data_IF_795564313277
#
_entry.id   IF_795564313277
#
_cell.length_a   1.000
_cell.length_b   1.000
_cell.length_c   1.000
_cell.angle_alpha   90.00
_cell.angle_beta   90.00
_cell.angle_gamma   90.00
#
_symmetry.space_group_name_H-M   'P 1'
#
loop_
_entity.id
_entity.type
_entity.pdbx_description
1 polymer ?
#
# COMPACT_ATOMS: atom_id res chain seq x y z
N UNK A 1 14.32 -26.59 -1.31
CA UNK A 1 13.68 -27.62 -2.19
C UNK A 1 14.25 -27.54 -3.72
N UNK A 2 15.51 -26.79 -3.88
CA UNK A 2 15.86 -27.04 -4.97
C UNK A 2 17.33 -26.56 -4.85
N UNK A 3 18.44 -26.80 -5.29
CA UNK A 3 19.89 -26.54 -5.55
C UNK A 3 19.92 -25.45 -6.13
N UNK A 4 20.51 -24.13 -5.55
CA UNK A 4 20.85 -22.85 -6.17
C UNK A 4 22.53 -22.95 -6.50
N UNK A 5 22.85 -22.92 -7.79
CA UNK A 5 23.99 -22.81 -9.04
C UNK A 5 24.07 -21.49 -9.71
N UNK A 6 25.14 -21.18 -8.99
CA UNK A 6 25.27 -19.48 -9.91
C UNK A 6 25.32 -20.37 -11.03
N UNK A 7 24.59 -19.46 -12.05
CA UNK A 7 24.82 -19.10 -13.77
C UNK A 7 25.77 -18.01 -14.17
N UNK A 8 25.64 -17.13 -13.69
CA UNK A 8 26.00 -15.83 -13.74
C UNK A 8 26.63 -14.84 -12.74
N UNK A 9 27.64 -14.25 -12.99
CA UNK A 9 28.42 -12.62 -12.16
C UNK A 9 28.52 -11.77 -12.76
N UNK A 10 28.17 -10.57 -12.16
CA UNK A 10 28.10 -9.38 -12.52
C UNK A 10 28.37 -8.02 -11.57
N UNK A 11 29.36 -7.32 -11.83
CA UNK A 11 29.74 -6.17 -11.22
C UNK A 11 30.22 -5.14 -11.70
N UNK A 12 29.46 -4.06 -10.76
CA UNK A 12 29.30 -2.81 -11.49
C UNK A 12 29.74 -2.03 -10.04
N UNK A 13 30.77 -0.59 -10.87
CA UNK A 13 31.50 0.07 -10.10
C UNK A 13 30.64 1.51 -9.82
N UNK A 14 30.67 1.47 -8.65
CA UNK A 14 29.81 3.03 -8.45
C UNK A 14 31.16 4.56 -8.41
N UNK A 15 30.62 5.43 -8.60
CA UNK A 15 31.75 6.69 -8.10
C UNK A 15 32.07 7.28 -7.18
N UNK A 16 30.96 7.43 -6.75
CA UNK A 16 30.27 7.55 -4.88
C UNK A 16 29.94 6.24 -4.07
N UNK A 17 29.63 6.67 -3.23
CA UNK A 17 29.41 5.87 -2.00
C UNK A 17 27.78 6.00 -2.55
N UNK A 18 26.72 4.72 -2.40
CA UNK A 18 25.89 5.17 -2.09
C UNK A 18 25.14 4.98 -0.60
N UNK A 19 24.73 5.89 -0.26
CA UNK A 19 23.53 6.72 1.01
C UNK A 19 23.20 5.35 1.80
N UNK A 20 23.27 5.31 2.99
CA UNK A 20 22.49 4.68 3.64
C UNK A 20 20.72 5.22 3.58
N UNK A 21 19.86 4.25 3.52
CA UNK A 21 17.95 4.79 3.76
C UNK A 21 17.70 3.85 4.56
N UNK A 22 16.43 3.63 4.45
CA UNK A 22 15.51 2.62 5.43
C UNK A 22 15.13 1.75 4.41
N UNK A 23 15.33 0.63 4.83
CA UNK A 23 15.54 -0.91 4.36
C UNK A 23 13.54 -0.97 4.38
N UNK A 24 13.56 -0.98 4.99
CA UNK A 24 11.22 -1.25 5.20
C UNK A 24 11.15 -0.09 4.35
N UNK A 25 11.14 1.08 4.35
CA UNK A 25 10.55 1.94 3.10
C UNK A 25 11.17 1.37 1.52
N UNK A 26 12.36 1.11 1.69
CA UNK A 26 12.92 0.67 0.05
C UNK A 26 12.51 -0.62 -0.62
N UNK A 27 11.78 -1.31 0.96
CA UNK A 27 10.64 -2.56 0.41
C UNK A 27 9.55 -2.28 -0.16
N UNK A 28 8.84 -1.11 0.55
CA UNK A 28 7.44 -0.91 0.24
C UNK A 28 8.16 0.00 -1.65
N UNK A 29 8.72 0.94 -1.78
CA UNK A 29 9.06 1.43 -2.56
C UNK A 29 9.33 0.28 -3.47
N UNK A 30 9.84 -0.89 -3.79
CA UNK A 30 10.75 -1.92 -4.51
C UNK A 30 9.22 -2.40 -5.01
N UNK A 31 8.38 -3.16 -3.93
CA UNK A 31 7.10 -3.78 -4.17
C UNK A 31 6.31 -2.71 -5.09
N UNK A 32 6.20 -1.44 -4.63
CA UNK A 32 5.43 -0.62 -5.87
C UNK A 32 6.01 -0.60 -6.71
N UNK A 33 7.14 -0.20 -7.33
CA UNK A 33 7.87 0.48 -8.64
C UNK A 33 7.54 -1.29 -9.10
N UNK A 34 7.69 -2.33 -8.53
CA UNK A 34 7.81 -3.54 -9.76
C UNK A 34 6.45 -3.84 -10.26
N UNK A 35 5.80 -3.30 -9.43
CA UNK A 35 4.04 -3.27 -9.57
C UNK A 35 3.42 -2.68 -10.42
N UNK A 36 4.41 -1.58 -10.70
CA UNK A 36 4.07 -0.54 -11.40
C UNK A 36 4.04 -0.57 -12.65
N UNK A 37 5.70 -1.44 -13.18
CA UNK A 37 5.91 -1.62 -13.87
C UNK A 37 5.76 -2.86 -14.87
N UNK A 38 4.75 -3.82 -13.85
CA UNK A 38 4.29 -5.05 -14.55
C UNK A 38 2.79 -4.76 -14.76
N UNK A 39 2.44 -3.47 -14.19
CA UNK A 39 0.79 -3.26 -14.29
C UNK A 39 0.04 -4.06 -13.43
N UNK A 40 0.55 -5.01 -12.53
CA UNK A 40 0.02 -6.18 -12.03
C UNK A 40 0.00 -5.82 -9.96
N UNK A 41 -1.23 -5.89 -9.73
CA UNK A 41 -1.08 -5.70 -8.15
C UNK A 41 -0.75 -7.15 -7.57
N UNK A 42 0.09 -7.35 -6.55
CA UNK A 42 0.70 -8.27 -5.72
C UNK A 42 0.08 -8.94 -4.80
N UNK A 43 0.22 -10.34 -4.99
CA UNK A 43 0.07 -11.46 -3.96
C UNK A 43 0.97 -11.50 -2.94
N UNK A 44 0.57 -11.38 -1.79
CA UNK A 44 1.54 -11.84 -0.23
C UNK A 44 1.51 -13.24 0.35
N UNK A 45 2.36 -13.55 0.23
CA UNK A 45 2.33 -14.94 1.49
C UNK A 45 3.62 -14.82 2.16
N UNK A 46 3.31 -15.04 3.54
CA UNK A 46 4.10 -15.53 4.43
C UNK A 46 4.95 -17.34 4.58
N UNK A 47 5.65 -17.43 4.19
CA UNK A 47 6.66 -18.69 4.55
C UNK A 47 6.89 -18.75 6.07
N UNK A 48 6.35 -19.16 7.09
CA UNK A 48 6.74 -19.11 7.92
C UNK A 48 8.17 -20.07 8.60
N UNK A 49 7.57 -20.85 7.84
CA UNK A 49 9.03 -22.17 7.83
C UNK A 49 10.31 -21.39 7.16
N UNK A 50 10.49 -20.49 6.10
CA UNK A 50 11.58 -19.90 5.92
C UNK A 50 11.84 -18.60 6.31
N UNK A 51 10.90 -18.00 7.09
CA UNK A 51 10.82 -16.60 7.51
C UNK A 51 10.54 -15.73 6.48
N UNK A 52 10.48 -15.94 5.74
CA UNK A 52 9.97 -15.15 4.12
C UNK A 52 8.59 -14.56 4.19
N UNK A 53 9.03 -13.25 3.43
CA UNK A 53 7.62 -12.69 3.05
C UNK A 53 7.99 -12.67 1.19
N UNK A 54 6.76 -13.34 1.07
CA UNK A 54 6.89 -13.65 -0.30
C UNK A 54 5.54 -12.33 -1.32
N UNK A 55 5.87 -11.89 -2.79
CA UNK A 55 5.49 -10.99 -2.75
C UNK A 55 5.19 -11.36 -4.51
N UNK A 56 4.16 -12.03 -5.14
CA UNK A 56 3.63 -12.48 -6.46
C UNK A 56 2.88 -11.84 -7.28
N UNK A 57 4.05 -12.00 -8.02
CA UNK A 57 3.16 -11.18 -9.76
C UNK A 57 2.95 -12.00 -10.30
N UNK A 58 1.49 -13.13 -10.85
CA UNK A 58 1.03 -13.72 -11.04
C UNK A 58 0.95 -13.47 -12.54
N UNK A 59 1.20 -14.28 -13.53
CA UNK A 59 1.55 -14.42 -15.36
C UNK A 59 1.85 -12.71 -15.47
N UNK A 60 3.40 -12.73 -14.85
CA UNK A 60 4.25 -11.37 -15.18
C UNK A 60 5.50 -12.31 -15.75
N UNK A 61 5.90 -11.63 -16.97
CA UNK A 61 7.85 -11.90 -17.31
C UNK A 61 8.40 -10.31 -16.94
N UNK A 62 9.46 -10.79 -16.95
CA UNK A 62 10.89 -9.31 -16.93
C UNK A 62 12.26 -9.88 -17.49
N UNK A 63 13.05 -9.24 -18.33
CA UNK A 63 14.40 -9.51 -18.54
C UNK A 63 15.00 -9.49 -17.27
N UNK A 64 15.60 -10.28 -17.09
CA UNK A 64 16.32 -10.75 -15.87
C UNK A 64 17.54 -9.69 -15.45
N UNK A 65 18.16 -9.51 -16.43
CA UNK A 65 18.97 -7.50 -16.39
C UNK A 65 18.58 -6.51 -16.65
N UNK A 66 17.79 -6.29 -17.37
CA UNK A 66 16.90 -5.31 -17.42
C UNK A 66 16.26 -4.75 -15.74
N UNK A 67 16.01 -5.99 -15.11
CA UNK A 67 15.45 -6.02 -13.79
C UNK A 67 16.53 -5.84 -12.90
N UNK A 68 17.36 -6.36 -12.95
CA UNK A 68 19.17 -6.29 -12.10
C UNK A 68 19.45 -4.52 -12.10
N UNK A 69 19.48 -4.74 -13.69
CA UNK A 69 19.97 -2.94 -13.87
C UNK A 69 19.03 -1.94 -13.33
N UNK A 70 17.88 -1.90 -13.28
CA UNK A 70 16.55 -1.17 -12.63
C UNK A 70 16.27 -1.19 -11.05
N UNK A 71 16.66 -2.21 -10.17
CA UNK A 71 16.62 -2.44 -9.35
C UNK A 71 17.33 -3.33 -8.71
N UNK A 72 18.78 -3.55 -9.02
CA UNK A 72 19.53 -3.99 -7.87
C UNK A 72 20.49 -3.31 -7.27
N UNK A 73 20.61 -1.94 -7.68
CA UNK A 73 20.65 -1.10 -6.03
C UNK A 73 19.32 -0.82 -4.77
N UNK A 74 18.56 -1.00 -5.52
CA UNK A 74 17.64 -0.81 -4.22
C UNK A 74 17.49 -2.39 -4.02
N UNK A 75 17.44 -3.26 -4.45
CA UNK A 75 17.70 -4.87 -3.77
C UNK A 75 18.51 -5.18 -2.86
N UNK A 76 20.34 -4.53 -2.98
CA UNK A 76 20.97 -4.60 -2.05
C UNK A 76 20.95 -3.98 -0.91
N UNK A 77 20.11 -2.25 -1.20
CA UNK A 77 19.77 -1.63 0.22
C UNK A 77 18.93 -2.28 1.08
N UNK A 78 17.78 -3.00 0.29
CA UNK A 78 17.36 -3.43 1.15
C UNK A 78 17.66 -4.93 1.72
N UNK A 79 18.41 -5.50 1.20
CA UNK A 79 19.25 -6.90 1.69
C UNK A 79 20.18 -6.89 2.76
N UNK A 80 20.56 -5.67 3.16
CA UNK A 80 21.29 -5.19 4.26
C UNK A 80 20.68 -5.18 5.38
N UNK A 81 19.22 -5.59 5.85
CA UNK A 81 18.48 -5.66 6.67
C UNK A 81 17.76 -7.13 6.09
N UNK A 82 17.53 -6.97 4.99
CA UNK A 82 16.09 -8.02 4.58
C UNK A 82 16.70 -8.73 2.99
N UNK A 83 17.63 -9.85 3.69
CA UNK A 83 18.21 -10.85 2.03
C UNK A 83 16.77 -10.87 0.87
N UNK A 84 16.99 -9.90 -0.01
CA UNK A 84 15.97 -10.02 -0.93
C UNK A 84 16.53 -10.88 -2.09
N UNK A 85 15.51 -11.98 -2.67
CA UNK A 85 15.56 -12.67 -3.86
C UNK A 85 14.72 -12.54 -4.90
N UNK A 86 14.68 -12.07 -6.18
CA UNK A 86 13.77 -12.26 -6.91
C UNK A 86 13.89 -13.89 -7.62
N UNK A 87 12.48 -14.27 -7.83
CA UNK A 87 12.86 -15.82 -8.62
C UNK A 87 11.44 -15.84 -9.17
N UNK A 88 11.48 -16.76 -9.86
CA UNK A 88 10.54 -17.53 -11.20
C UNK A 88 10.80 -18.64 -11.62
N UNK A 89 10.17 -18.35 -13.27
CA UNK A 89 10.32 -20.18 -13.69
C UNK A 89 11.40 -19.08 -15.36
N UNK A 90 12.31 -19.89 -15.41
CA UNK A 90 13.01 -19.54 -16.97
C UNK A 90 11.98 -20.44 -17.89
N UNK A 91 12.24 -19.89 -19.05
CA UNK A 91 11.57 -20.75 -20.67
C UNK A 91 11.46 -22.37 -20.43
N UNK A 92 12.60 -22.66 -19.94
CA UNK A 92 12.84 -24.35 -19.72
C UNK A 92 12.40 -24.84 -18.53
N UNK A 93 11.14 -24.20 -18.22
CA UNK A 93 10.48 -24.52 -16.89
C UNK A 93 11.36 -24.81 -15.32
N UNK A 94 12.37 -23.94 -15.32
CA UNK A 94 13.63 -24.56 -14.16
C UNK A 94 13.13 -23.24 -13.53
N UNK A 95 13.40 -23.39 -12.18
CA UNK A 95 13.98 -22.47 -11.20
C UNK A 95 14.75 -21.88 -11.33
N UNK A 96 14.54 -20.66 -10.87
CA UNK A 96 15.73 -19.26 -11.05
C UNK A 96 15.79 -18.51 -10.52
N UNK A 97 16.77 -17.66 -10.06
CA UNK A 97 16.97 -16.36 -9.27
C UNK A 97 17.76 -15.60 -9.37
N UNK A 98 17.74 -14.51 -8.96
CA UNK A 98 18.43 -13.09 -9.33
C UNK A 98 18.34 -12.50 -7.83
N UNK A 99 19.74 -12.29 -7.53
CA UNK A 99 19.85 -11.54 -6.54
C UNK A 99 21.37 -9.91 -6.38
N UNK A 100 21.24 -9.50 -5.99
CA UNK A 100 22.08 -7.93 -6.09
C UNK A 100 22.32 -7.98 -4.24
N UNK A 101 23.98 -7.36 -4.39
CA UNK A 101 24.14 -7.22 -3.09
C UNK A 101 25.15 -6.18 -2.98
N UNK A 102 25.77 -5.15 -2.17
CA UNK A 102 27.23 -4.45 -2.08
C UNK A 102 28.21 -5.20 -1.74
N UNK A 103 29.64 -4.86 -2.24
CA UNK A 103 30.55 -5.18 -1.89
C UNK A 103 31.48 -4.09 -1.41
N UNK A 104 32.68 -4.51 -0.76
CA UNK A 104 33.96 -3.12 -1.07
C UNK A 104 33.08 -1.81 -0.14
N UNK A 105 32.24 -1.92 0.60
CA UNK A 105 31.26 -0.85 1.66
C UNK A 105 30.59 0.01 0.37
N UNK A 106 30.07 -0.49 -0.49
CA UNK A 106 29.12 -0.06 -1.55
C UNK A 106 30.02 0.49 -2.59
N UNK A 107 30.77 0.38 -2.73
CA UNK A 107 31.60 0.78 -3.84
C UNK A 107 31.18 -0.22 -5.57
N UNK A 108 31.03 -1.46 -4.99
CA UNK A 108 30.18 -2.24 -6.08
C UNK A 108 29.09 -2.74 -5.60
N UNK A 109 29.00 -3.08 -6.73
CA UNK A 109 27.37 -3.77 -6.75
C UNK A 109 27.51 -5.11 -7.77
N UNK A 110 27.43 -6.68 -7.00
CA UNK A 110 27.50 -7.81 -7.36
C UNK A 110 26.11 -8.25 -7.64
N UNK A 111 25.99 -8.57 -8.83
CA UNK A 111 24.38 -8.85 -9.26
C UNK A 111 24.86 -10.59 -9.45
N UNK A 112 23.94 -11.31 -9.01
CA UNK A 112 24.02 -13.13 -9.03
C UNK A 112 22.64 -13.62 -9.97
N UNK A 113 23.02 -14.01 -10.96
CA UNK A 113 21.79 -14.98 -11.49
C UNK A 113 22.11 -16.30 -11.33
N UNK A 114 21.03 -17.10 -10.37
CA UNK A 114 21.50 -18.66 -9.96
C UNK A 114 20.21 -19.27 -10.97
N UNK A 115 20.70 -20.71 -11.51
CA UNK A 115 19.78 -21.40 -11.41
C UNK A 115 19.86 -22.93 -10.91
N UNK A 116 18.56 -23.82 -11.19
CA UNK A 116 19.12 -25.60 -10.71
C UNK A 116 20.00 -25.88 -11.25
N UNK A 117 19.94 -25.63 -12.51
CA UNK A 117 21.10 -26.76 -13.35
C UNK A 117 21.96 -25.57 -13.22
N UNK A 118 22.97 -24.53 -13.15
CA UNK A 118 23.82 -23.51 -13.21
C UNK A 118 23.38 -23.18 -14.74
N UNK A 119 23.00 -23.58 -15.41
CA UNK A 119 22.58 -22.30 -17.14
C UNK A 119 22.00 -21.44 -16.70
N UNK A 120 22.63 -19.89 -17.73
CA UNK A 120 22.26 -19.20 -17.52
C UNK A 120 20.71 -18.59 -18.40
N UNK A 121 20.48 -17.43 -18.04
CA UNK A 121 19.16 -17.14 -18.61
C UNK A 121 18.73 -15.60 -18.52
N UNK A 122 17.70 -15.30 -19.91
CA UNK A 122 17.06 -14.22 -19.87
C UNK A 122 16.20 -13.66 -19.80
N UNK A 123 15.09 -14.40 -18.91
CA UNK A 123 13.95 -14.20 -18.75
C UNK A 123 13.20 -14.92 -17.59
N UNK A 124 12.92 -14.05 -16.52
CA UNK A 124 11.93 -14.90 -15.32
C UNK A 124 10.25 -14.67 -15.33
N UNK A 125 9.66 -15.59 -15.47
CA UNK A 125 8.43 -15.48 -15.71
C UNK A 125 7.95 -16.16 -14.22
N UNK A 126 6.40 -15.26 -13.72
CA UNK A 126 6.26 -15.58 -12.78
C UNK A 126 7.07 -14.87 -11.62
N UNK A 127 7.50 -13.58 -11.80
CA UNK A 127 7.90 -12.56 -11.05
C UNK A 127 7.44 -13.23 -9.39
N UNK A 128 8.41 -13.57 -8.36
CA UNK A 128 8.48 -13.55 -6.85
C UNK A 128 9.03 -12.55 -6.30
N UNK A 129 8.87 -11.40 -5.66
CA UNK A 129 10.30 -11.11 -4.67
C UNK A 129 9.97 -11.78 -3.46
N UNK A 130 11.07 -12.44 -2.71
CA UNK A 130 11.20 -12.85 -1.56
C UNK A 130 12.10 -12.42 -0.90
N UNK A 131 11.53 -11.68 -0.19
CA UNK A 131 12.25 -11.03 1.44
C UNK A 131 12.48 -12.10 2.51
N UNK A 132 13.64 -12.11 3.16
CA UNK A 132 14.08 -12.94 4.10
C UNK A 132 14.09 -12.09 5.62
N UNK A 133 12.84 -12.12 6.56
CA UNK A 133 12.43 -11.34 7.79
C UNK A 133 12.87 -12.40 8.79
N UNK A 134 13.51 -12.66 9.95
CA UNK A 134 13.91 -13.15 10.64
C UNK A 134 12.57 -13.00 11.63
N UNK A 135 12.57 -11.53 11.82
CA UNK A 135 11.52 -11.62 13.22
C UNK A 135 10.06 -11.51 12.73
N UNK A 136 9.17 -12.36 13.48
CA UNK A 136 7.27 -12.28 12.60
C UNK A 136 6.98 -11.17 12.93
N UNK A 137 7.25 -10.53 13.99
CA UNK A 137 6.30 -9.47 14.38
C UNK A 137 6.27 -7.88 13.08
N UNK A 138 7.88 -8.08 13.02
CA UNK A 138 7.74 -7.01 11.95
C UNK A 138 7.95 -7.26 10.48
N UNK A 139 8.17 -8.77 10.53
CA UNK A 139 7.26 -9.52 8.72
C UNK A 139 5.33 -8.95 8.59
N UNK A 140 4.82 -9.82 9.57
CA UNK A 140 3.49 -9.52 10.02
C UNK A 140 3.05 -8.09 9.50
N UNK A 141 4.07 -6.94 10.36
CA UNK A 141 3.72 -5.36 9.60
C UNK A 141 3.81 -4.96 8.78
N UNK A 142 4.98 -5.53 7.72
CA UNK A 142 5.46 -5.05 6.80
C UNK A 142 4.38 -6.00 5.82
N UNK A 143 4.03 -6.93 6.09
CA UNK A 143 3.71 -7.42 5.35
C UNK A 143 1.64 -6.68 5.19
N UNK A 144 1.64 -6.30 6.29
CA UNK A 144 0.01 -5.43 6.69
C UNK A 144 0.27 -4.37 5.73
N UNK A 145 1.32 -3.42 6.15
CA UNK A 145 1.05 -2.35 5.25
C UNK A 145 1.22 -2.33 3.64
N UNK A 146 1.59 -3.82 3.45
CA UNK A 146 1.55 -3.98 1.90
C UNK A 146 -0.01 -4.56 1.39
N UNK A 147 -0.84 -4.42 2.32
CA UNK A 147 -1.90 -5.63 2.18
C UNK A 147 -2.94 -4.92 1.18
N UNK A 148 -2.50 -3.52 0.90
CA UNK A 148 -3.72 -2.74 0.67
C UNK A 148 -2.58 -1.84 -0.52
N UNK A 149 -1.88 -2.37 -1.26
CA UNK A 149 -0.34 -1.12 -2.05
C UNK A 149 -1.67 -1.57 -3.59
N UNK A 150 -1.32 -0.67 -3.96
CA UNK A 150 -2.57 -0.38 -5.66
C UNK A 150 -1.08 1.34 -5.99
N UNK A 151 -0.37 0.09 -7.12
CA UNK A 151 0.61 0.70 -8.13
C UNK A 151 0.07 2.42 -8.55
N UNK A 152 -1.08 1.95 -8.51
CA UNK A 152 -2.01 3.16 -9.55
C UNK A 152 -2.23 4.64 -8.27
N UNK A 153 -1.49 4.71 -7.14
CA UNK A 153 -1.46 5.60 -5.94
C UNK A 153 -0.35 6.13 -5.86
N UNK A 154 -0.06 7.41 -5.38
CA UNK A 154 1.13 7.74 -5.53
C UNK A 154 1.54 7.53 -3.39
N UNK A 155 0.73 7.38 -2.96
CA UNK A 155 1.06 6.87 -1.52
C UNK A 155 0.49 5.39 -0.90
N UNK A 156 1.02 5.07 -0.36
CA UNK A 156 1.18 4.10 0.50
C UNK A 156 0.35 4.13 2.17
N UNK A 157 -0.59 3.81 2.13
CA UNK A 157 -1.68 4.53 3.89
C UNK A 157 -1.12 3.12 4.30
N UNK A 158 -0.36 3.58 5.52
CA UNK A 158 -0.44 2.38 6.16
C UNK A 158 -0.85 2.89 8.15
N UNK A 159 -0.74 1.92 8.62
CA UNK A 159 -1.15 1.98 9.90
C UNK A 159 -0.03 2.35 10.89
N UNK A 160 -0.62 3.36 11.81
CA UNK A 160 0.32 3.86 12.63
C UNK A 160 0.52 2.93 14.13
N UNK A 161 1.13 1.88 13.60
CA UNK A 161 1.27 0.93 15.02
C UNK A 161 2.69 1.53 15.67
N UNK A 162 2.85 0.70 16.84
CA UNK A 162 4.03 1.43 17.64
C UNK A 162 5.44 0.81 16.45
N UNK A 163 5.00 -0.57 15.80
CA UNK A 163 6.08 -1.15 15.13
C UNK A 163 6.50 -0.53 14.03
N UNK A 164 5.36 -0.15 12.68
CA UNK A 164 5.06 0.86 11.68
C UNK A 164 6.09 2.28 12.11
N UNK A 165 5.84 2.46 13.35
CA UNK A 165 6.32 3.71 13.31
C UNK A 165 8.01 3.84 13.86
N UNK A 166 8.55 2.67 13.89
CA UNK A 166 10.18 2.25 14.37
C UNK A 166 10.24 1.90 13.30
N UNK A 167 9.59 1.27 12.19
CA UNK A 167 10.03 0.91 10.82
C UNK A 167 10.67 1.82 9.78
N UNK A 168 9.32 2.62 9.63
CA UNK A 168 9.90 3.91 8.87
C UNK A 168 9.94 4.92 9.87
N UNK A 169 10.97 5.08 10.57
CA UNK A 169 11.70 6.49 11.68
C UNK A 169 12.66 6.84 10.36
N UNK A 170 12.75 7.95 10.24
CA UNK A 170 13.13 8.95 9.63
C UNK A 170 12.94 9.47 7.95
N UNK A 171 11.67 8.64 8.16
CA UNK A 171 11.07 8.84 6.65
C UNK A 171 10.16 10.22 7.14
N UNK A 172 10.40 11.31 6.11
CA UNK A 172 9.62 12.51 6.41
C UNK A 172 7.93 12.12 6.38
N UNK A 173 7.85 12.82 7.18
CA UNK A 173 5.79 12.45 6.76
C UNK A 173 4.97 13.71 6.42
N UNK A 174 4.26 14.04 5.65
CA UNK A 174 3.75 15.61 5.10
C UNK A 174 2.46 16.05 6.16
N UNK A 175 1.65 14.39 6.40
CA UNK A 175 0.69 14.36 7.07
C UNK A 175 0.88 14.03 8.47
N UNK A 176 1.66 14.34 9.77
CA UNK A 176 1.69 13.63 10.77
C UNK A 176 -0.06 13.06 11.60
N UNK A 177 -0.99 14.07 11.32
CA UNK A 177 -2.03 14.20 12.09
C UNK A 177 -2.88 13.67 11.84
N UNK A 178 -2.53 13.20 10.43
CA UNK A 178 -3.91 12.00 10.31
C UNK A 178 -3.83 10.82 10.51
N UNK A 179 -5.18 9.90 10.49
CA UNK A 179 -5.30 8.68 11.31
C UNK A 179 -4.15 7.45 10.70
N UNK A 180 -4.21 7.30 9.16
CA UNK A 180 -3.02 6.50 8.52
C UNK A 180 -1.66 7.22 8.46
N UNK A 181 -0.57 6.78 8.15
CA UNK A 181 0.42 7.38 7.59
C UNK A 181 0.52 7.09 6.15
N UNK A 182 0.93 8.07 5.99
CA UNK A 182 1.12 7.65 3.61
C UNK A 182 2.86 7.77 3.54
N UNK A 183 3.12 6.65 2.93
CA UNK A 183 3.84 6.75 2.51
C UNK A 183 3.99 6.97 1.12
N UNK A 184 5.43 7.93 0.63
CA UNK A 184 5.02 8.51 -0.34
C UNK A 184 5.63 7.77 -2.00
N UNK A 185 5.00 6.61 -2.60
CA UNK A 185 5.68 5.88 -3.33
C UNK A 185 6.07 6.17 -4.82
N UNK A 186 5.71 7.51 -5.27
CA UNK A 186 5.77 8.19 -6.34
C UNK A 186 5.86 9.43 -6.42
N UNK A 187 6.78 10.19 -6.83
CA UNK A 187 6.47 11.37 -6.73
C UNK A 187 5.53 12.51 -7.18
N UNK A 188 3.93 12.17 -7.78
CA UNK A 188 3.66 12.36 -8.17
C UNK A 188 2.24 13.46 -7.40
N UNK A 189 1.14 13.59 -8.17
CA UNK A 189 0.51 14.93 -7.76
C UNK A 189 -0.86 14.59 -7.07
N UNK A 190 -0.82 12.94 -6.95
CA UNK A 190 -2.39 12.68 -6.58
C UNK A 190 -2.47 13.13 -5.04
N UNK A 191 -3.64 13.09 -4.84
CA UNK A 191 -4.28 13.24 -3.12
C UNK A 191 -3.74 12.34 -2.46
N UNK A 192 -3.38 12.59 -0.99
CA UNK A 192 -3.31 11.11 -0.22
C UNK A 192 -4.36 10.35 0.12
N UNK A 193 -5.05 11.21 0.08
CA UNK A 193 -6.37 10.56 0.78
C UNK A 193 -7.24 9.62 -0.13
N UNK A 194 -6.46 9.58 -1.15
CA UNK A 194 -7.06 8.65 -2.89
C UNK A 194 -6.82 7.21 -2.59
N UNK A 195 -5.64 7.41 -2.09
CA UNK A 195 -4.51 5.68 -1.55
C UNK A 195 -5.16 4.86 -0.28
N UNK A 196 -6.41 6.03 0.60
CA UNK A 196 -7.20 4.72 1.45
C UNK A 196 -7.47 3.36 0.41
N UNK A 197 -7.12 2.24 1.17
CA UNK A 197 -8.05 1.28 0.69
C UNK A 197 -9.57 1.31 0.69
N UNK A 198 -10.36 0.28 0.66
CA UNK A 198 -12.29 0.39 1.03
C UNK A 198 -12.19 -0.34 2.49
N UNK A 199 -11.40 -1.02 2.59
CA UNK A 199 -11.31 -1.17 3.96
C UNK A 199 -10.51 0.18 5.09
N UNK A 200 -9.63 0.14 4.68
CA UNK A 200 -9.36 1.73 5.32
C UNK A 200 -10.41 2.62 5.61
N UNK A 201 -10.92 3.83 4.70
CA UNK A 201 -12.09 4.29 4.57
C UNK A 201 -13.06 3.77 5.31
N UNK A 202 -13.48 2.80 5.12
CA UNK A 202 -14.59 2.10 6.33
C UNK A 202 -14.13 1.92 7.44
N UNK A 203 -12.81 1.88 8.40
CA UNK A 203 -12.22 1.75 9.47
C UNK A 203 -12.60 3.26 9.64
N UNK A 204 -12.48 4.13 9.07
CA UNK A 204 -12.48 5.88 9.44
C UNK A 204 -14.01 6.12 9.69
N UNK A 205 -15.16 5.28 8.89
CA UNK A 205 -16.27 5.26 9.36
C UNK A 205 -16.98 4.49 10.41
N UNK A 206 -16.08 3.77 10.61
CA UNK A 206 -16.19 3.12 12.14
C UNK A 206 -15.72 4.03 13.35
N UNK A 207 -14.55 4.54 13.38
CA UNK A 207 -14.15 5.60 14.06
C UNK A 207 -14.82 6.40 14.27
N UNK A 208 -15.89 7.21 13.28
CA UNK A 208 -16.90 8.43 13.72
C UNK A 208 -17.71 7.65 14.21
N UNK A 209 -18.72 6.28 13.53
CA UNK A 209 -19.60 5.93 14.19
C UNK A 209 -20.14 5.38 15.49
N UNK A 210 -18.98 4.65 15.74
CA UNK A 210 -18.97 3.95 17.15
C UNK A 210 -18.05 5.00 18.06
N UNK A 211 -16.82 5.33 17.73
CA UNK A 211 -15.83 6.57 18.81
C UNK A 211 -16.13 7.38 18.62
N UNK A 212 -17.15 8.11 17.99
CA UNK A 212 -17.40 9.35 17.37
C UNK A 212 -15.89 10.35 17.68
N UNK A 213 -15.14 9.65 16.64
CA UNK A 213 -13.60 10.24 16.30
C UNK A 213 -13.94 10.73 14.69
N UNK A 214 -13.84 11.98 14.57
CA UNK A 214 -13.76 12.57 12.94
C UNK A 214 -11.82 12.66 13.01
N UNK A 215 -11.79 11.31 12.59
CA UNK A 215 -10.63 11.96 11.40
C UNK A 215 -10.44 12.81 10.73
N UNK A 216 -9.05 13.43 10.29
CA UNK A 216 -8.57 14.38 10.10
C UNK A 216 -8.88 14.21 8.19
N UNK A 217 -8.79 12.55 8.07
CA UNK A 217 -8.74 12.90 6.39
C UNK A 217 -10.05 13.20 5.92
N UNK A 218 -11.37 13.02 6.73
CA UNK A 218 -12.43 13.91 6.54
C UNK A 218 -12.60 15.16 6.16
N UNK A 219 -11.82 16.28 6.12
CA UNK A 219 -11.24 17.07 6.59
C UNK A 219 -10.94 17.75 4.88
N UNK A 220 -10.03 16.87 4.67
CA UNK A 220 -9.86 16.85 3.25
C UNK A 220 -10.75 16.53 2.32
N UNK A 221 -11.30 15.35 2.24
CA UNK A 221 -12.68 14.75 1.49
C UNK A 221 -13.18 15.95 1.47
N UNK A 222 -13.96 16.83 2.52
CA UNK A 222 -14.83 17.77 2.72
C UNK A 222 -14.35 18.91 1.88
N UNK A 223 -13.02 19.68 2.06
CA UNK A 223 -12.76 20.19 1.24
C UNK A 223 -12.80 20.44 -0.25
N UNK A 224 -12.50 18.80 -0.38
CA UNK A 224 -12.41 18.71 -1.90
C UNK A 224 -13.57 18.85 -2.84
N UNK A 225 -15.07 18.41 -1.95
CA UNK A 225 -16.32 18.47 -2.45
C UNK A 225 -16.54 19.66 -2.27
N UNK A 226 -16.32 20.44 -1.72
CA UNK A 226 -16.20 22.23 -1.53
C UNK A 226 -15.90 22.93 -2.52
N UNK A 227 -14.74 22.38 -2.71
CA UNK A 227 -13.97 23.09 -4.30
C UNK A 227 -14.09 22.55 -5.78
N UNK A 228 -14.87 21.25 -5.74
CA UNK A 228 -15.73 20.77 -6.87
C UNK A 228 -14.01 19.75 -7.54
N UNK A 229 -13.20 19.38 -6.51
CA UNK A 229 -12.09 18.82 -7.06
C UNK A 229 -12.39 17.01 -6.76
N UNK A 230 -13.01 16.77 -5.68
CA UNK A 230 -13.14 15.64 -5.22
C UNK A 230 -14.20 14.61 -6.40
N UNK A 231 -13.54 13.42 -7.18
CA UNK A 231 -14.00 12.51 -8.29
C UNK A 231 -14.92 11.44 -8.03
N UNK A 232 -14.20 11.24 -6.34
CA UNK A 232 -14.18 9.76 -6.15
C UNK A 232 -15.32 9.61 -5.06
N UNK A 233 -16.34 10.49 -4.94
CA UNK A 233 -17.63 10.66 -3.79
C UNK A 233 -17.97 9.04 -3.36
N UNK A 234 -18.13 8.12 -4.73
CA UNK A 234 -19.14 6.76 -4.22
C UNK A 234 -18.31 6.33 -3.77
N UNK A 235 -16.96 5.58 -3.37
CA UNK A 235 -16.09 5.00 -2.78
C UNK A 235 -16.11 5.29 -1.10
N UNK A 236 -16.11 6.63 -0.94
CA UNK A 236 -16.51 7.01 0.36
C UNK A 236 -17.90 6.56 1.01
N UNK A 237 -19.17 6.72 -0.06
CA UNK A 237 -20.36 5.80 0.15
C UNK A 237 -20.20 4.24 0.58
N UNK A 238 -19.73 3.82 -0.76
CA UNK A 238 -19.63 2.34 -0.45
C UNK A 238 -19.10 2.32 0.78
N UNK A 239 -17.83 2.71 1.35
CA UNK A 239 -17.23 2.13 2.52
C UNK A 239 -18.21 2.74 3.55
N UNK A 240 -19.09 3.79 3.37
CA UNK A 240 -20.01 4.32 5.18
C UNK A 240 -21.00 2.87 4.89
N UNK A 241 -21.76 2.99 3.57
CA UNK A 241 -22.33 1.14 3.78
C UNK A 241 -22.17 0.33 4.49
N UNK A 242 -20.85 -0.04 4.36
CA UNK A 242 -19.87 -1.57 4.75
C UNK A 242 -19.83 -0.93 6.36
N UNK A 243 -19.83 0.18 6.88
CA UNK A 243 -19.59 0.62 8.31
C UNK A 243 -20.91 0.38 8.77
N UNK A 244 -21.84 0.99 8.31
CA UNK A 244 -23.62 1.10 8.54
C UNK A 244 -23.92 -0.68 8.99
N UNK A 245 -23.46 -1.27 8.14
CA UNK A 245 -24.25 -2.89 8.03
C UNK A 245 -23.26 -3.24 9.21
N UNK A 246 -21.52 -3.38 9.55
CA UNK A 246 -20.83 -3.96 10.06
C UNK A 246 -21.18 -3.65 11.68
N UNK A 247 -22.22 -2.42 11.73
CA UNK A 247 -22.12 -1.45 13.05
C UNK A 247 -23.90 -1.74 13.60
N UNK A 248 -24.49 -2.47 12.24
CA UNK A 248 -25.86 -2.67 12.63
C UNK A 248 -26.78 -1.12 12.86
N UNK A 249 -26.46 -0.49 12.00
CA UNK A 249 -26.56 1.42 12.12
C UNK A 249 -27.81 1.31 10.86
N UNK A 250 -28.95 1.93 11.02
CA UNK A 250 -30.07 1.94 9.93
C UNK A 250 -30.13 2.91 9.95
N UNK A 251 -30.44 3.78 8.46
CA UNK A 251 -31.01 5.19 8.08
C UNK A 251 -32.15 4.98 7.72
N UNK A 252 -33.43 5.71 8.35
CA UNK A 252 -35.03 5.74 7.72
C UNK A 252 -35.09 7.03 7.09
N UNK A 253 -35.87 6.77 6.06
CA UNK A 253 -36.42 7.86 5.73
C UNK A 253 -37.72 7.93 5.89
N UNK A 254 -37.93 9.46 5.91
CA UNK A 254 -39.55 9.73 6.52
C UNK A 254 -39.99 10.66 5.27
N UNK A 255 -40.90 10.82 5.68
CA UNK A 255 -41.44 12.09 4.20
C UNK A 255 -40.79 13.79 4.65
N UNK A 256 -40.43 13.85 5.26
CA UNK A 256 -40.08 15.17 5.97
C UNK A 256 -38.91 15.32 6.99
N UNK A 257 -37.96 14.01 7.10
CA UNK A 257 -37.15 13.38 8.29
C UNK A 257 -36.18 12.14 8.00
N UNK A 258 -35.17 12.48 8.65
CA UNK A 258 -34.60 11.20 8.58
C UNK A 258 -33.85 10.63 9.80
N UNK A 259 -33.91 9.38 10.49
CA UNK A 259 -33.45 8.68 11.47
C UNK A 259 -32.23 7.89 11.04
N UNK A 260 -31.25 8.12 11.79
CA UNK A 260 -29.85 7.57 12.13
C UNK A 260 -30.14 6.42 13.37
N UNK A 261 -30.57 5.16 13.16
CA UNK A 261 -30.75 4.25 14.81
C UNK A 261 -29.20 3.39 14.69
N UNK A 262 -28.88 3.77 15.43
CA UNK A 262 -27.96 2.41 16.09
C UNK A 262 -28.43 0.68 16.39
N UNK A 263 -27.16 -0.15 16.38
CA UNK A 263 -28.08 -1.32 16.53
C UNK A 263 -29.54 -1.82 17.40
N UNK A 264 -29.49 -0.72 18.60
CA UNK A 264 -30.13 -0.91 19.86
C UNK A 264 -31.57 -0.02 19.84
N UNK A 265 -31.66 0.59 18.29
CA UNK A 265 -32.87 1.28 17.88
C UNK A 265 -32.68 3.33 18.59
N UNK A 266 -31.33 3.19 19.16
CA UNK A 266 -30.87 4.76 19.67
C UNK A 266 -30.97 5.80 18.42
N UNK A 267 -31.80 7.05 18.36
CA UNK A 267 -31.00 7.82 17.67
C UNK A 267 -29.70 8.54 17.92
N UNK A 268 -28.64 8.18 16.41
CA UNK A 268 -27.58 8.91 16.52
C UNK A 268 -27.88 10.54 15.77
N UNK A 269 -27.47 11.33 16.54
CA UNK A 269 -27.80 12.85 15.91
C UNK A 269 -26.31 13.25 15.25
N UNK A 270 -26.86 13.72 13.99
CA UNK A 270 -26.09 14.58 13.35
C UNK A 270 -26.41 16.34 12.96
N UNK A 271 -25.23 16.75 13.25
CA UNK A 271 -24.99 18.22 12.63
C UNK A 271 -24.31 18.72 11.51
N UNK A 272 -25.13 19.63 10.57
CA UNK A 272 -23.83 19.85 8.97
C UNK A 272 -23.58 21.06 9.52
N UNK A 273 -24.61 21.72 10.13
CA UNK A 273 -23.93 23.49 10.43
C UNK A 273 -22.57 23.35 11.75
N UNK A 274 -23.03 22.63 12.69
CA UNK A 274 -22.02 22.79 13.97
C UNK A 274 -21.19 21.25 13.71
N UNK A 275 -21.84 20.39 13.22
CA UNK A 275 -20.86 18.95 13.54
C UNK A 275 -19.56 18.84 12.78
N UNK A 276 -18.49 17.94 12.86
CA UNK A 276 -17.58 17.28 12.73
C UNK A 276 -17.56 17.36 10.43
N UNK A 277 -16.42 17.29 10.59
CA UNK A 277 -15.98 16.80 9.14
C UNK A 277 -16.76 15.43 8.67
N UNK A 278 -16.67 14.79 8.87
CA UNK A 278 -17.29 13.43 9.20
C UNK A 278 -18.66 13.52 9.08
N UNK A 279 -19.34 13.99 10.17
CA UNK A 279 -21.10 14.46 10.00
C UNK A 279 -21.32 14.96 9.14
N UNK A 280 -20.34 15.98 8.26
CA UNK A 280 -20.86 16.83 7.08
C UNK A 280 -20.64 15.71 5.60
N UNK A 281 -19.68 15.04 5.68
CA UNK A 281 -19.49 13.90 4.85
C UNK A 281 -20.42 12.92 5.10
N UNK A 282 -21.27 12.52 5.64
CA UNK A 282 -21.98 11.74 5.89
C UNK A 282 -23.36 12.14 5.58
N UNK A 283 -23.87 13.05 6.32
CA UNK A 283 -24.85 14.05 5.48
C UNK A 283 -24.85 14.25 3.88
N UNK A 284 -23.99 14.41 3.52
CA UNK A 284 -23.52 15.15 2.30
C UNK A 284 -24.06 13.99 1.22
N UNK A 285 -23.31 12.58 1.91
CA UNK A 285 -24.02 11.83 0.84
C UNK A 285 -24.52 11.08 1.23
N UNK A 286 -25.69 11.07 2.48
CA UNK A 286 -27.39 10.80 2.29
C UNK A 286 -28.19 11.98 1.52
N UNK A 287 -27.99 13.31 1.43
CA UNK A 287 -28.73 13.93 0.71
C UNK A 287 -27.39 14.71 -0.51
N UNK A 288 -27.48 13.82 -1.83
CA UNK A 288 -26.50 14.04 -2.44
C UNK A 288 -26.96 15.69 -3.52
N UNK A 289 -28.13 15.55 -3.71
CA UNK A 289 -29.08 16.50 -4.17
C UNK A 289 -29.16 17.95 -3.56
N UNK A 290 -28.77 19.58 -3.77
CA UNK A 290 -29.29 20.44 -3.16
C UNK A 290 -30.71 20.55 -3.96
N UNK A 291 -31.61 20.84 -3.56
CA UNK A 291 -32.85 20.61 -3.93
C UNK A 291 -32.43 21.98 -4.85
N UNK A 292 -32.61 22.74 -6.22
CA UNK A 292 -32.60 23.56 -6.95
C UNK A 292 -34.43 24.03 -6.19
N UNK A 293 -34.83 24.98 -5.73
CA UNK A 293 -35.85 25.38 -5.53
C UNK A 293 -36.48 25.45 -6.79
N UNK A 294 -37.60 24.71 -7.33
CA UNK A 294 -38.92 24.79 -8.74
C UNK A 294 -38.84 26.17 -8.00
N UNK A 295 -38.25 27.41 -9.26
CA UNK A 295 -39.36 28.67 -9.47
C UNK A 295 -40.39 28.02 -9.99
N UNK A 296 -41.69 28.29 -9.30
CA UNK A 296 -42.96 28.22 -9.19
C UNK A 296 -43.14 29.20 -10.10
N UNK A 297 -43.33 29.00 -11.33
CA UNK A 297 -44.34 29.93 -12.42
C UNK A 297 -45.35 30.37 -12.47
#
# INVERSE_FOLDING_TARGET
MHKKVIAARQKIKFRDNIPEGNAPYYMMEMVWAVASDLEKIPQFYIVGQEKTLWVFYEYTSFICDDFLEKYGVLSALISEKYPVSVCGTSGELEHVWAEAGFINGRKELELIKSSTSGRDFDEISNICLRFYIEDEGERDELCSCLANLDYRQDYLAVSRTLLAKKLFAGIAEDYPDTYYRYLPMSGGDMEFWNALSMNQKKMLWILFLEYKVSAVEFEYVVNALKDGSMVYLFTWELALRMALDELGISVESQEDDFKVLDKDGKRLRMDYGRGSEAEKLFLKILFPVIQEKQKEV
#
